data_IF_800358902337
#
_entry.id   IF_800358902337
#
_cell.length_a   1.000
_cell.length_b   1.000
_cell.length_c   1.000
_cell.angle_alpha   90.00
_cell.angle_beta   90.00
_cell.angle_gamma   90.00
#
_symmetry.space_group_name_H-M   'P 1'
#
loop_
_entity.id
_entity.type
_entity.pdbx_description
1 polymer ?
#
# COMPACT_ATOMS: atom_id res chain seq x y z
N UNK A 1 -0.22 -23.63 -32.99
CA UNK A 1 -0.78 -22.23 -32.47
C UNK A 1 -1.36 -22.61 -30.94
N UNK A 2 -2.44 -23.33 -31.16
CA UNK A 2 -3.18 -24.16 -29.95
C UNK A 2 -2.31 -24.88 -28.57
N UNK A 3 -1.02 -25.12 -28.94
CA UNK A 3 0.28 -25.89 -27.76
C UNK A 3 0.72 -24.64 -27.26
N UNK A 4 0.83 -23.33 -27.51
CA UNK A 4 1.72 -22.23 -26.98
C UNK A 4 0.85 -21.81 -26.05
N UNK A 5 -0.13 -21.60 -26.43
CA UNK A 5 -1.49 -21.06 -25.33
C UNK A 5 -1.44 -21.96 -24.40
N UNK A 6 -1.63 -23.27 -24.01
CA UNK A 6 -1.57 -23.85 -22.80
C UNK A 6 -0.70 -24.05 -21.94
N UNK A 7 0.85 -23.71 -22.97
CA UNK A 7 1.89 -23.92 -21.50
C UNK A 7 1.87 -22.34 -21.03
N UNK A 8 1.74 -20.79 -21.61
CA UNK A 8 1.42 -19.91 -21.01
C UNK A 8 0.62 -20.08 -19.72
N UNK A 9 -0.79 -20.70 -20.25
CA UNK A 9 -1.53 -20.70 -19.09
C UNK A 9 -1.40 -21.57 -17.66
N UNK A 10 -0.39 -22.29 -18.26
CA UNK A 10 -0.11 -23.50 -16.98
C UNK A 10 0.96 -22.88 -16.03
N UNK A 11 1.59 -22.22 -16.85
CA UNK A 11 2.98 -21.27 -16.48
C UNK A 11 2.31 -19.92 -15.45
N UNK A 12 1.28 -19.57 -15.87
CA UNK A 12 0.88 -18.38 -15.10
C UNK A 12 -0.02 -18.85 -13.75
N UNK A 13 -0.60 -20.10 -14.08
CA UNK A 13 -1.56 -20.71 -12.78
C UNK A 13 -0.70 -21.33 -11.89
N UNK A 14 0.87 -21.77 -12.15
CA UNK A 14 1.62 -22.24 -11.08
C UNK A 14 2.22 -20.93 -10.75
N UNK A 15 2.95 -19.94 -11.14
CA UNK A 15 3.13 -18.94 -10.75
C UNK A 15 2.54 -18.17 -9.61
N UNK A 16 0.91 -17.81 -10.20
CA UNK A 16 0.15 -17.41 -9.01
C UNK A 16 0.11 -18.09 -8.05
N UNK A 17 -0.29 -19.54 -8.55
CA UNK A 17 -0.32 -20.43 -6.60
C UNK A 17 0.86 -20.50 -5.74
N UNK A 18 1.99 -20.16 -6.60
CA UNK A 18 3.20 -19.62 -5.88
C UNK A 18 3.09 -18.64 -4.95
N UNK A 19 2.92 -17.40 -5.40
CA UNK A 19 3.03 -15.99 -4.76
C UNK A 19 1.85 -16.26 -3.96
N UNK A 20 0.78 -16.91 -3.96
CA UNK A 20 -0.48 -16.95 -2.77
C UNK A 20 -0.24 -17.40 -2.22
N UNK A 21 0.71 -18.67 -2.20
CA UNK A 21 1.22 -19.84 -0.91
C UNK A 21 2.32 -18.85 -0.20
N UNK A 22 3.17 -17.74 -0.94
CA UNK A 22 4.07 -17.17 0.14
C UNK A 22 3.35 -16.20 0.86
N UNK A 23 2.37 -15.42 0.31
CA UNK A 23 1.99 -14.29 1.24
C UNK A 23 0.92 -15.14 1.84
N UNK A 24 0.18 -15.44 2.18
CA UNK A 24 -0.60 -16.40 2.55
C UNK A 24 0.39 -17.41 3.93
N UNK A 25 1.58 -17.59 3.85
CA UNK A 25 2.37 -18.12 4.69
C UNK A 25 3.08 -16.82 5.56
N UNK A 26 2.78 -15.66 5.03
CA UNK A 26 3.69 -14.54 5.89
C UNK A 26 2.43 -13.69 6.62
N UNK A 27 3.26 -13.28 8.10
CA UNK A 27 2.50 -12.76 9.28
C UNK A 27 2.61 -11.47 8.69
N UNK A 28 1.11 -11.11 8.96
CA UNK A 28 0.90 -9.60 9.47
C UNK A 28 1.84 -8.67 9.77
N UNK A 29 1.98 -7.66 9.29
CA UNK A 29 3.24 -6.66 9.73
C UNK A 29 3.03 -5.07 9.81
N UNK A 30 3.55 -4.01 10.64
CA UNK A 30 2.98 -2.78 10.64
C UNK A 30 4.42 -1.94 9.42
N UNK A 31 4.07 -1.29 8.59
CA UNK A 31 4.99 -0.42 7.81
C UNK A 31 4.27 1.19 8.41
N UNK A 32 5.67 1.42 9.14
CA UNK A 32 5.87 2.76 9.88
C UNK A 32 6.31 4.43 9.54
N UNK A 33 5.41 4.86 9.33
CA UNK A 33 5.78 6.55 8.65
C UNK A 33 7.14 6.79 8.99
N UNK A 34 8.49 7.29 8.14
CA UNK A 34 9.30 7.77 8.61
C UNK A 34 9.10 9.46 8.09
N UNK A 35 9.01 9.37 6.60
CA UNK A 35 9.51 10.94 6.82
C UNK A 35 8.17 11.39 4.99
N UNK A 36 7.56 12.55 4.77
CA UNK A 36 7.42 13.28 4.02
C UNK A 36 9.03 13.55 3.43
N UNK A 37 9.22 13.40 2.16
CA UNK A 37 9.82 14.35 1.16
C UNK A 37 9.80 14.17 -0.01
N UNK A 38 10.53 15.10 -1.20
CA UNK A 38 10.48 15.19 -2.12
C UNK A 38 11.20 14.06 -3.16
N UNK A 39 11.08 13.49 -3.62
CA UNK A 39 12.12 12.06 -4.27
C UNK A 39 12.19 13.02 -5.79
N UNK A 40 13.05 11.83 -6.14
CA UNK A 40 13.40 12.31 -8.01
C UNK A 40 11.59 12.83 -8.46
N UNK A 41 12.69 13.85 -9.58
CA UNK A 41 11.40 14.17 -10.25
C UNK A 41 10.07 15.16 -9.62
N UNK A 42 10.14 15.40 -8.49
CA UNK A 42 9.50 16.29 -7.84
C UNK A 42 7.97 15.67 -7.42
N UNK A 43 8.77 14.15 -7.20
CA UNK A 43 7.31 13.62 -6.95
C UNK A 43 6.91 13.71 -4.82
N UNK A 44 6.19 14.37 -4.39
CA UNK A 44 6.02 13.70 -2.99
C UNK A 44 5.58 12.64 -2.38
N UNK A 45 6.38 12.08 -1.44
CA UNK A 45 5.81 10.84 -1.15
C UNK A 45 6.08 10.74 0.62
N UNK A 46 5.60 10.12 1.49
CA UNK A 46 5.21 9.33 2.18
C UNK A 46 6.34 7.83 2.46
N UNK A 47 7.72 8.17 3.00
CA UNK A 47 8.87 7.19 3.34
C UNK A 47 8.24 6.23 4.84
N UNK A 48 8.26 4.99 4.78
CA UNK A 48 8.27 4.32 5.53
C UNK A 48 9.76 3.59 6.26
N UNK A 49 9.88 3.14 7.42
CA UNK A 49 11.58 2.87 8.46
C UNK A 49 11.98 1.68 7.40
N UNK A 50 11.18 1.20 6.44
CA UNK A 50 11.83 0.14 5.90
C UNK A 50 10.79 -1.15 6.26
N UNK A 51 10.91 -2.16 5.30
CA UNK A 51 10.04 -3.01 5.28
C UNK A 51 10.29 -3.82 6.73
N UNK A 52 9.16 -4.56 7.33
CA UNK A 52 9.22 -5.20 8.33
C UNK A 52 10.05 -6.59 8.29
N UNK A 53 10.68 -7.40 8.67
CA UNK A 53 11.55 -9.11 8.28
C UNK A 53 10.01 -9.89 7.83
N UNK A 54 9.19 -9.42 8.20
CA UNK A 54 7.84 -10.42 7.72
C UNK A 54 8.10 -10.26 6.04
N UNK A 55 7.77 -8.87 6.23
CA UNK A 55 8.06 -8.31 4.47
C UNK A 55 9.21 -8.19 3.48
N UNK A 56 9.96 -8.47 4.42
CA UNK A 56 11.23 -8.65 4.07
C UNK A 56 11.97 -9.36 3.39
N UNK A 57 11.59 -10.81 4.81
CA UNK A 57 11.27 -11.88 3.89
C UNK A 57 10.72 -12.67 2.81
N UNK A 58 9.56 -11.99 2.98
CA UNK A 58 8.75 -12.40 1.88
C UNK A 58 9.22 -11.89 0.22
N UNK A 59 9.24 -10.45 0.34
CA UNK A 59 10.32 -9.85 -0.75
C UNK A 59 11.52 -10.44 -1.32
N UNK A 60 12.56 -11.08 -0.48
CA UNK A 60 13.53 -12.08 -0.88
C UNK A 60 12.67 -13.92 -1.53
N UNK A 61 12.00 -14.46 -0.89
CA UNK A 61 11.53 -15.41 -1.12
C UNK A 61 10.76 -15.06 -2.61
N UNK A 62 10.05 -14.39 -2.81
CA UNK A 62 9.23 -14.06 -4.40
C UNK A 62 10.44 -14.05 -5.31
N UNK A 63 11.49 -12.99 -5.20
CA UNK A 63 12.73 -12.97 -5.86
C UNK A 63 13.11 -14.58 -6.19
N UNK A 64 13.67 -15.08 -5.11
CA UNK A 64 14.36 -16.07 -5.20
C UNK A 64 13.59 -17.92 -5.81
N UNK A 65 11.90 -17.19 -5.79
CA UNK A 65 11.39 -18.36 -5.87
C UNK A 65 10.39 -18.02 -7.04
N UNK A 66 9.39 -16.95 -7.40
CA UNK A 66 8.88 -17.00 -8.58
C UNK A 66 9.55 -16.57 -10.02
N UNK A 67 9.88 -17.38 -10.50
CA UNK A 67 10.36 -17.41 -12.24
C UNK A 67 9.66 -16.19 -13.04
N UNK A 68 10.40 -15.72 -13.88
CA UNK A 68 10.25 -14.61 -15.14
C UNK A 68 9.85 -13.04 -14.47
N UNK A 69 9.90 -13.27 -12.74
CA UNK A 69 9.69 -11.81 -12.54
C UNK A 69 10.97 -10.96 -13.44
N UNK A 70 10.66 -9.12 -13.95
CA UNK A 70 11.48 -8.11 -14.19
C UNK A 70 12.07 -8.26 -13.05
N UNK A 71 13.56 -7.31 -13.25
CA UNK A 71 14.60 -7.27 -12.15
C UNK A 71 13.75 -5.60 -11.45
N UNK A 72 14.16 -5.94 -10.25
CA UNK A 72 12.90 -5.05 -9.30
C UNK A 72 13.90 -3.46 -9.43
N UNK A 73 12.88 -2.65 -9.48
CA UNK A 73 12.99 -1.17 -9.96
C UNK A 73 13.47 -0.29 -8.67
N UNK A 74 14.46 0.53 -8.95
CA UNK A 74 15.20 1.02 -7.33
C UNK A 74 13.85 1.59 -6.70
N UNK A 75 13.08 2.36 -7.16
CA UNK A 75 11.61 2.78 -6.34
C UNK A 75 10.61 1.63 -5.56
N UNK A 76 10.90 0.60 -5.96
CA UNK A 76 10.17 -0.74 -5.23
C UNK A 76 11.09 -1.48 -3.98
N UNK A 77 12.33 -0.88 -3.86
CA UNK A 77 13.48 -1.30 -3.53
C UNK A 77 12.69 -1.02 -1.53
N UNK A 78 12.43 0.09 -1.53
CA UNK A 78 12.12 0.59 -0.03
C UNK A 78 10.80 0.29 -0.06
N UNK A 79 10.12 0.83 1.15
CA UNK A 79 8.38 1.14 1.06
C UNK A 79 8.39 2.46 1.51
N UNK A 80 7.36 2.69 0.59
CA UNK A 80 6.72 4.32 -0.03
C UNK A 80 5.98 4.21 -0.24
N UNK A 81 5.03 5.36 -0.06
CA UNK A 81 3.60 5.73 -1.25
C UNK A 81 3.25 6.88 -1.78
N UNK A 82 3.64 7.59 -3.01
CA UNK A 82 3.90 8.77 -3.95
C UNK A 82 2.49 9.15 -3.22
N UNK A 83 2.46 10.13 -3.09
CA UNK A 83 1.33 11.18 -2.55
C UNK A 83 0.82 11.67 -3.42
N UNK A 84 1.51 12.57 -4.16
CA UNK A 84 1.43 13.10 -5.32
C UNK A 84 2.35 14.06 -6.20
N UNK A 85 1.84 13.89 -7.65
CA UNK A 85 3.34 14.65 -9.07
C UNK A 85 2.95 15.90 -9.13
N UNK A 86 4.30 16.64 -9.30
CA UNK A 86 4.04 18.37 -9.96
C UNK A 86 3.31 17.96 -11.55
N UNK A 87 2.40 18.80 -11.50
CA UNK A 87 1.58 19.17 -13.15
C UNK A 87 2.67 18.80 -14.49
N UNK A 88 2.02 18.88 -15.43
CA UNK A 88 2.66 18.68 -16.47
C UNK A 88 3.68 20.15 -17.13
N UNK A 89 4.46 19.87 -17.66
CA UNK A 89 6.06 20.90 -17.56
C UNK A 89 5.92 21.68 -16.45
N UNK A 90 5.62 21.77 -15.01
CA UNK A 90 5.80 22.23 -13.97
C UNK A 90 7.12 21.72 -13.54
N UNK A 91 8.48 22.75 -12.55
CA UNK A 91 9.38 22.34 -12.67
C UNK A 91 9.64 23.00 -11.54
N UNK A 92 10.20 22.45 -10.27
CA UNK A 92 10.79 23.09 -8.92
C UNK A 92 12.31 23.90 -9.23
N UNK A 93 11.91 25.28 -8.87
CA UNK A 93 12.95 25.88 -8.71
C UNK A 93 13.32 25.21 -7.19
N UNK A 94 14.98 26.60 -7.00
CA UNK A 94 15.95 26.13 -6.04
C UNK A 94 14.82 26.47 -4.37
N UNK A 95 14.45 27.67 -4.49
CA UNK A 95 12.87 27.97 -3.86
C UNK A 95 12.43 27.35 -3.10
N UNK A 96 11.67 26.81 -4.17
CA UNK A 96 10.26 25.85 -3.89
C UNK A 96 10.56 25.04 -3.46
N UNK A 97 11.53 24.14 -3.95
CA UNK A 97 12.03 22.92 -3.17
C UNK A 97 12.67 23.08 -2.06
N UNK A 98 13.45 24.47 -1.42
CA UNK A 98 13.83 24.84 -0.30
C UNK A 98 12.53 24.91 0.64
N UNK A 99 11.71 25.15 0.21
CA UNK A 99 10.14 25.61 0.87
C UNK A 99 9.15 24.27 1.29
N UNK A 100 9.19 23.05 0.36
CA UNK A 100 9.37 22.10 0.12
C UNK A 100 9.52 20.94 1.13
N UNK A 101 11.09 21.07 0.96
CA UNK A 101 12.04 20.50 2.17
C UNK A 101 11.55 21.03 3.79
N UNK A 102 11.55 22.46 3.78
CA UNK A 102 11.20 22.77 4.91
C UNK A 102 9.72 22.19 5.80
N UNK A 103 8.72 21.82 4.60
CA UNK A 103 7.32 21.47 5.09
C UNK A 103 7.60 19.85 5.18
N UNK A 104 8.81 19.21 4.52
CA UNK A 104 8.91 18.04 4.52
C UNK A 104 8.96 17.23 5.84
N UNK A 105 10.45 18.34 6.73
CA UNK A 105 10.96 18.35 7.43
C UNK A 105 9.82 18.03 8.84
N UNK A 106 9.27 19.55 8.63
CA UNK A 106 8.32 20.32 10.18
C UNK A 106 7.21 19.27 10.21
N UNK A 107 6.33 18.64 9.18
CA UNK A 107 5.61 17.77 8.80
C UNK A 107 6.02 16.66 9.03
N UNK A 108 6.82 15.87 8.67
CA UNK A 108 7.77 14.07 9.31
C UNK A 108 7.75 14.28 10.68
N UNK A 109 8.48 15.54 11.68
CA UNK A 109 8.48 15.31 12.97
C UNK A 109 7.16 14.92 13.57
N UNK A 110 6.37 15.12 13.01
CA UNK A 110 4.89 14.72 13.86
C UNK A 110 4.97 13.23 13.37
N UNK A 111 5.81 12.62 12.90
CA UNK A 111 6.12 11.14 13.06
C UNK A 111 6.43 10.43 13.87
N UNK A 112 5.55 9.20 15.28
CA UNK A 112 6.63 8.57 15.81
C UNK A 112 6.59 6.69 15.63
N UNK A 113 7.82 6.26 15.39
CA UNK A 113 7.92 4.89 15.32
C UNK A 113 6.86 3.94 16.32
N UNK A 114 6.83 4.26 17.79
CA UNK A 114 5.99 3.75 18.73
C UNK A 114 4.37 4.03 18.39
N UNK A 115 4.29 4.90 17.37
CA UNK A 115 3.04 5.44 17.54
C UNK A 115 1.76 4.14 17.08
N UNK A 116 1.02 3.47 16.98
CA UNK A 116 0.81 2.17 16.29
C UNK A 116 -0.44 3.16 15.21
N UNK A 117 -0.94 4.27 16.19
CA UNK A 117 -2.27 4.95 15.33
C UNK A 117 -1.72 5.45 14.40
N UNK A 118 -0.28 5.40 13.89
CA UNK A 118 0.19 6.17 12.66
C UNK A 118 0.66 5.08 11.80
N UNK A 119 0.84 3.55 12.13
CA UNK A 119 1.23 2.74 11.79
C UNK A 119 0.44 1.91 10.62
N UNK A 120 0.56 1.81 9.24
CA UNK A 120 0.10 0.89 8.06
C UNK A 120 -0.19 -0.61 8.29
N UNK A 121 -0.83 -1.22 8.54
CA UNK A 121 -0.95 -2.46 9.08
C UNK A 121 -1.09 -3.69 7.76
N UNK A 122 -0.51 -4.60 8.07
CA UNK A 122 -0.16 -5.00 6.20
C UNK A 122 -0.63 -6.54 6.93
N UNK A 123 -1.93 -6.99 6.60
CA UNK A 123 -2.21 -8.26 6.58
C UNK A 123 -2.91 -8.55 5.46
N UNK A 124 -2.98 -7.93 4.45
CA UNK A 124 -3.01 -8.95 2.95
C UNK A 124 -2.33 -7.92 1.56
N UNK A 125 -2.34 -8.69 1.14
CA UNK A 125 -1.55 -7.83 -0.37
C UNK A 125 -2.16 -8.12 -1.85
N UNK A 126 -2.27 -7.02 -2.48
CA UNK A 126 -3.37 -6.95 -3.83
C UNK A 126 -2.37 -7.41 -5.13
N UNK A 127 -2.57 -8.36 -5.77
CA UNK A 127 -1.89 -8.32 -7.31
C UNK A 127 -2.71 -7.53 -7.75
N UNK A 128 -2.81 -6.23 -8.49
CA UNK A 128 -3.14 -5.05 -9.13
C UNK A 128 -2.36 -5.23 -11.21
N UNK A 129 -3.98 -5.29 -11.85
CA UNK A 129 -3.75 -4.92 -13.24
C UNK A 129 -4.45 -3.82 -13.12
N UNK A 130 -3.24 -2.61 -13.65
CA UNK A 130 -3.82 -1.24 -13.54
C UNK A 130 -3.70 -0.54 -15.11
N UNK A 131 -4.18 0.82 -15.27
CA UNK A 131 -4.07 1.13 -16.33
C UNK A 131 -3.30 2.30 -16.17
N UNK A 132 -2.91 2.55 -15.38
CA UNK A 132 -2.17 3.85 -15.08
C UNK A 132 -1.51 3.66 -13.58
N UNK A 133 -0.22 3.96 -13.19
CA UNK A 133 0.85 4.29 -12.69
C UNK A 133 0.37 4.38 -11.15
N UNK A 134 -0.57 5.37 -10.87
CA UNK A 134 -0.77 6.05 -9.30
C UNK A 134 -2.35 4.92 -8.92
N UNK A 135 -2.53 3.58 -9.80
CA UNK A 135 -3.54 2.55 -9.29
C UNK A 135 -4.77 3.58 -9.07
N UNK A 136 -4.87 4.71 -9.78
CA UNK A 136 -6.42 5.45 -9.71
C UNK A 136 -7.55 4.60 -10.49
N UNK A 137 -6.69 3.70 -12.17
CA UNK A 137 -7.72 2.81 -12.73
C UNK A 137 -6.82 1.80 -12.78
N UNK A 138 -7.96 0.76 -11.98
CA UNK A 138 -7.55 -1.01 -12.13
C UNK A 138 -8.76 -1.41 -12.75
N UNK A 139 -7.96 -2.51 -13.83
CA UNK A 139 -8.32 -3.15 -14.63
C UNK A 139 -9.27 -4.55 -13.51
N UNK A 140 -8.13 -5.22 -12.83
CA UNK A 140 -8.75 -6.62 -12.19
C UNK A 140 -7.72 -6.26 -10.66
N UNK A 141 -8.14 -6.65 -9.51
CA UNK A 141 -7.77 -7.09 -8.22
C UNK A 141 -8.04 -8.38 -7.69
N UNK A 142 -6.66 -8.91 -7.06
CA UNK A 142 -6.69 -10.49 -6.09
C UNK A 142 -5.93 -10.20 -5.28
N UNK A 143 -6.90 -10.04 -3.96
CA UNK A 143 -6.37 -10.04 -2.66
C UNK A 143 -6.44 -10.85 -1.90
N UNK A 144 -5.34 -10.96 -1.30
CA UNK A 144 -4.58 -12.35 -1.12
C UNK A 144 -4.39 -12.21 0.29
N UNK A 145 -4.77 -12.87 1.55
CA UNK A 145 -4.96 -12.45 2.92
C UNK A 145 -3.02 -13.00 3.78
N UNK A 146 -2.90 -12.53 4.58
CA UNK A 146 -1.47 -13.43 4.69
C UNK A 146 -2.14 -14.07 5.80
N UNK A 147 -0.58 -14.68 6.52
CA UNK A 147 -1.40 -15.73 7.59
C UNK A 147 -2.43 -14.84 8.93
N UNK A 148 -3.57 -15.71 9.07
CA UNK A 148 -4.55 -15.17 9.85
C UNK A 148 -4.98 -13.77 9.83
N UNK A 149 -4.67 -13.17 8.72
CA UNK A 149 -5.95 -12.25 8.06
C UNK A 149 -7.11 -12.93 7.85
N UNK A 150 -7.88 -11.85 8.05
CA UNK A 150 -9.37 -11.95 8.24
C UNK A 150 -9.91 -12.11 6.78
N UNK A 151 -10.64 -12.93 6.49
CA UNK A 151 -11.17 -12.77 4.81
C UNK A 151 -12.29 -12.06 4.86
N UNK A 152 -12.28 -11.01 5.35
CA UNK A 152 -13.73 -10.30 5.84
C UNK A 152 -13.55 -9.37 4.73
N UNK A 153 -13.00 -9.64 3.30
CA UNK A 153 -13.02 -8.83 2.05
C UNK A 153 -13.96 -9.45 1.04
N UNK A 154 -14.50 -10.58 1.12
CA UNK A 154 -15.41 -11.44 0.00
C UNK A 154 -16.65 -10.40 -0.17
N UNK A 155 -16.89 -8.98 -0.15
CA UNK A 155 -18.03 -8.83 -0.76
C UNK A 155 -18.05 -7.26 -1.32
N UNK A 156 -16.55 -6.63 -2.09
CA UNK A 156 -16.08 -5.41 -2.95
C UNK A 156 -16.62 -5.40 -4.00
N UNK A 157 -17.25 -6.96 -4.45
CA UNK A 157 -17.48 -6.58 -6.29
C UNK A 157 -18.96 -5.91 -6.72
N UNK A 158 -19.49 -5.59 -5.64
CA UNK A 158 -20.75 -4.63 -6.64
C UNK A 158 -20.61 -3.15 -5.64
N UNK A 159 -19.76 -2.52 -6.24
CA UNK A 159 -19.78 -0.97 -6.88
C UNK A 159 -19.53 -0.46 -8.13
N UNK A 160 -20.82 -1.07 -8.97
CA UNK A 160 -20.34 -0.23 -10.51
C UNK A 160 -21.94 -0.62 -10.75
N UNK A 161 -23.00 -0.82 -10.40
CA UNK A 161 -24.54 -0.73 -11.24
C UNK A 161 -25.15 -0.13 -10.16
N UNK A 162 -25.96 0.60 -10.75
CA UNK A 162 -27.40 1.22 -10.35
C UNK A 162 -27.75 1.79 -9.14
N UNK A 163 -28.01 3.59 -9.29
CA UNK A 163 -28.22 4.25 -8.81
C UNK A 163 -29.99 3.52 -9.41
N UNK A 164 -30.78 3.49 -8.20
CA UNK A 164 -32.47 3.44 -8.50
C UNK A 164 -33.14 2.57 -7.24
N UNK A 165 -34.14 3.38 -6.50
CA UNK A 165 -35.32 2.52 -6.22
C UNK A 165 -34.95 2.67 -4.25
N UNK A 166 -36.18 3.63 -4.10
CA UNK A 166 -36.40 3.96 -2.38
C UNK A 166 -37.38 2.38 -2.23
N UNK A 167 -37.42 2.36 -0.50
CA UNK A 167 -37.98 1.21 -0.30
C UNK A 167 -38.04 0.95 1.22
N UNK A 168 -39.39 1.49 2.10
CA UNK A 168 -38.87 1.24 3.84
C UNK A 168 -39.59 -0.39 3.65
N UNK A 169 -39.46 -0.07 5.27
CA UNK A 169 -39.99 -1.30 5.47
C UNK A 169 -38.79 -1.77 7.18
N UNK A 170 -40.02 -1.44 8.13
CA UNK A 170 -39.56 -2.27 9.44
C UNK A 170 -40.42 -3.59 9.84
N UNK A 171 -39.19 -4.64 10.74
CA UNK A 171 -40.29 -5.11 11.81
C UNK A 171 -39.14 -6.15 12.84
N UNK A 172 -40.14 -5.93 13.89
CA UNK A 172 -38.92 -6.33 15.27
C UNK A 172 -39.25 -8.23 14.90
N UNK A 173 -38.23 -8.82 15.81
CA UNK A 173 -38.38 -10.19 16.18
C UNK A 173 -37.63 -10.84 17.47
N UNK A 174 -38.41 -11.11 18.36
CA UNK A 174 -37.91 -11.71 19.79
C UNK A 174 -37.53 -13.09 19.60
N UNK A 175 -36.99 -13.98 19.94
CA UNK A 175 -36.82 -15.07 20.19
C UNK A 175 -35.88 -16.13 21.57
N UNK A 176 -35.91 -16.08 22.44
CA UNK A 176 -35.47 -17.01 23.38
C UNK A 176 -35.24 -18.39 23.30
N UNK A 177 -34.62 -19.01 23.76
CA UNK A 177 -34.53 -20.27 23.42
C UNK A 177 -33.21 -21.24 23.94
N UNK A 178 -33.02 -21.69 25.58
CA UNK A 178 -31.96 -22.34 25.77
C UNK A 178 -32.19 -24.10 25.53
N UNK A 179 -30.87 -24.34 25.18
CA UNK A 179 -31.05 -25.79 25.50
C UNK A 179 -29.43 -26.50 25.60
N UNK A 180 -29.68 -26.92 26.81
CA UNK A 180 -28.13 -27.34 27.39
C UNK A 180 -27.75 -28.95 27.30
N UNK A 181 -26.70 -29.28 26.89
CA UNK A 181 -26.57 -30.51 25.80
C UNK A 181 -24.68 -30.67 26.25
N UNK A 182 -24.07 -31.69 27.29
CA UNK A 182 -22.78 -31.92 27.30
C UNK A 182 -23.01 -32.99 27.13
N UNK A 183 -21.97 -33.27 25.89
CA UNK A 183 -21.34 -35.01 25.57
C UNK A 183 -19.93 -34.82 25.14
N UNK A 184 -19.23 -36.12 24.95
CA UNK A 184 -18.02 -35.80 25.49
C UNK A 184 -16.78 -35.91 24.70
N UNK A 185 -15.57 -35.58 24.59
CA UNK A 185 -14.20 -35.04 23.78
C UNK A 185 -13.66 -36.39 23.17
N UNK A 186 -13.49 -36.22 22.08
CA UNK A 186 -12.46 -37.01 20.80
C UNK A 186 -11.69 -36.32 20.30
N UNK A 187 -10.55 -35.90 21.30
CA UNK A 187 -9.16 -34.86 20.05
C UNK A 187 -8.14 -35.65 19.16
N UNK A 188 -9.21 -35.40 18.18
CA UNK A 188 -8.47 -35.00 16.88
C UNK A 188 -7.76 -33.75 17.29
N UNK A 189 -6.08 -33.39 16.62
CA UNK A 189 -5.55 -32.67 16.40
C UNK A 189 -6.53 -31.54 16.05
N UNK A 190 -6.94 -30.36 16.38
CA UNK A 190 -7.85 -29.40 15.22
C UNK A 190 -6.78 -28.72 14.67
N UNK A 191 -6.88 -28.51 13.37
CA UNK A 191 -6.34 -27.53 12.05
C UNK A 191 -6.39 -26.25 13.13
N UNK A 192 -6.27 -25.38 14.03
CA UNK A 192 -6.72 -24.36 14.54
C UNK A 192 -5.45 -23.36 13.86
N UNK A 193 -6.73 -22.94 12.57
CA UNK A 193 -5.97 -21.63 12.18
C UNK A 193 -6.23 -20.96 12.76
N UNK A 194 -5.72 -20.31 13.84
CA UNK A 194 -5.27 -19.46 14.41
C UNK A 194 -4.93 -18.32 14.23
N UNK A 195 -5.20 -17.36 13.18
CA UNK A 195 -4.10 -16.14 12.98
C UNK A 195 -3.52 -15.62 13.92
N UNK A 196 -2.18 -15.92 14.04
CA UNK A 196 -0.94 -15.73 15.29
C UNK A 196 -0.71 -14.14 15.36
N UNK A 197 -0.55 -13.61 16.28
CA UNK A 197 -0.25 -11.77 16.84
C UNK A 197 -0.10 -11.22 15.25
N UNK A 198 -0.05 -10.20 14.85
CA UNK A 198 1.00 -9.21 13.74
C UNK A 198 2.39 -9.19 14.35
N UNK A 199 3.05 -9.88 13.05
CA UNK A 199 4.89 -9.04 13.57
C UNK A 199 4.64 -7.36 13.65
N UNK A 200 5.21 -7.04 15.24
CA UNK A 200 5.46 -5.93 15.47
C UNK A 200 6.57 -5.42 15.97
N UNK A 201 7.58 -6.13 15.18
CA UNK A 201 9.24 -5.82 14.63
C UNK A 201 9.29 -4.53 13.78
N UNK A 202 10.56 -4.10 14.71
CA UNK A 202 11.15 -2.88 13.31
C UNK A 202 11.83 -3.67 12.32
N UNK A 203 11.90 -2.88 11.18
CA UNK A 203 13.16 -3.45 10.34
C UNK A 203 14.07 -3.33 10.83
N UNK A 204 15.09 -4.09 10.24
CA UNK A 204 16.86 -4.20 11.05
C UNK A 204 17.16 -2.98 10.97
N UNK A 205 18.29 -2.81 11.10
CA UNK A 205 19.54 -1.54 11.32
C UNK A 205 19.93 -1.30 9.87
N UNK A 206 20.16 -2.70 8.85
CA UNK A 206 20.65 -2.55 7.70
C UNK A 206 19.73 -1.80 6.62
N UNK A 207 18.26 -2.64 6.84
CA UNK A 207 17.05 -1.98 6.07
C UNK A 207 16.97 -0.49 6.64
N UNK A 208 16.56 -0.06 7.84
CA UNK A 208 15.86 1.49 8.13
C UNK A 208 17.82 2.36 7.78
N UNK A 209 18.91 1.73 7.88
CA UNK A 209 20.11 3.02 7.20
C UNK A 209 20.16 2.85 5.99
N UNK A 210 19.43 2.07 4.97
CA UNK A 210 19.05 2.10 2.83
C UNK A 210 17.98 3.36 3.16
N UNK A 211 16.75 3.02 4.40
CA UNK A 211 15.82 4.38 4.05
C UNK A 211 16.21 5.63 4.35
N UNK A 212 17.12 5.58 5.42
CA UNK A 212 17.48 6.75 5.83
C UNK A 212 18.37 7.68 4.95
N UNK A 213 19.20 6.94 4.31
CA UNK A 213 20.05 7.38 3.20
C UNK A 213 19.54 7.89 1.87
N UNK A 214 18.07 7.21 1.33
CA UNK A 214 16.92 7.40 0.27
C UNK A 214 16.53 8.54 0.82
N UNK A 215 16.09 9.28 2.14
CA UNK A 215 15.46 10.45 2.84
C UNK A 215 16.56 11.16 2.94
N UNK A 216 17.86 11.28 2.99
CA UNK A 216 19.21 11.42 3.29
C UNK A 216 19.37 12.63 1.82
N UNK A 217 19.45 11.84 0.85
CA UNK A 217 19.61 11.96 -0.60
C UNK A 217 18.93 13.17 -0.82
N UNK A 218 17.60 14.06 -0.43
CA UNK A 218 16.90 14.93 -0.65
C UNK A 218 17.35 15.97 0.00
N UNK A 219 18.23 16.29 0.89
CA UNK A 219 18.52 17.52 1.87
C UNK A 219 20.24 17.52 1.02
N UNK A 220 21.03 16.66 -0.02
CA UNK A 220 22.04 17.11 -0.75
C UNK A 220 22.19 18.89 -1.61
N UNK A 221 23.35 19.68 -1.29
CA UNK A 221 22.81 20.69 -1.89
C UNK A 221 22.50 20.84 -3.32
N UNK A 222 23.00 19.86 -4.61
CA UNK A 222 22.89 19.67 -5.72
C UNK A 222 21.43 18.19 -5.84
N UNK A 223 20.87 18.08 -4.86
CA UNK A 223 19.37 17.62 -5.38
C UNK A 223 18.30 17.91 -5.87
N UNK A 224 18.80 19.61 -6.02
CA UNK A 224 17.57 20.24 -6.81
C UNK A 224 17.63 19.58 -8.21
N UNK A 225 18.74 19.64 -8.73
CA UNK A 225 18.73 19.05 -10.42
C UNK A 225 18.12 17.73 -10.69
N UNK A 226 18.02 16.26 -9.51
CA UNK A 226 17.54 15.40 -9.29
C UNK A 226 15.73 15.71 -9.09
N UNK A 227 15.59 16.29 -8.35
CA UNK A 227 14.14 17.02 -7.93
C UNK A 227 13.47 17.92 -9.12
N UNK A 228 13.98 18.58 -9.79
CA UNK A 228 13.66 19.49 -10.77
C UNK A 228 13.56 18.66 -12.18
N UNK A 229 14.02 17.12 -12.76
CA UNK A 229 14.63 16.52 -13.61
C UNK A 229 12.76 16.50 -14.05
N UNK A 230 13.23 16.83 -15.51
CA UNK A 230 12.05 16.42 -16.46
C UNK A 230 11.74 14.78 -16.53
N UNK A 231 10.68 14.61 -16.00
CA UNK A 231 10.05 12.87 -16.09
C UNK A 231 9.04 12.82 -14.52
N UNK A 232 8.16 11.91 -14.41
CA UNK A 232 7.14 11.47 -13.45
C UNK A 232 6.32 12.70 -13.31
N UNK A 233 5.67 13.11 -13.84
CA UNK A 233 4.76 14.74 -14.00
C UNK A 233 3.50 14.01 -13.82
N UNK A 234 2.58 14.40 -13.63
CA UNK A 234 0.96 13.90 -13.69
C UNK A 234 0.71 13.10 -14.87
N UNK A 235 0.76 13.28 -15.83
CA UNK A 235 0.90 12.36 -17.11
C UNK A 235 1.43 10.88 -16.68
N UNK A 236 2.68 11.50 -16.54
CA UNK A 236 3.25 9.85 -16.30
C UNK A 236 2.68 8.55 -15.61
N UNK A 237 2.27 8.96 -14.33
CA UNK A 237 1.15 8.78 -13.19
C UNK A 237 -0.10 8.22 -14.07
N UNK A 238 -0.83 9.16 -14.31
CA UNK A 238 -2.44 9.14 -14.66
C UNK A 238 -2.22 8.74 -16.26
N UNK A 239 -1.49 9.01 -16.69
CA UNK A 239 -1.39 8.35 -18.51
C UNK A 239 -1.75 6.56 -18.64
N UNK A 240 -1.89 6.14 -20.16
CA UNK A 240 -2.19 4.94 -20.41
C UNK A 240 -0.72 4.20 -19.70
N UNK A 241 -0.99 3.72 -19.13
CA UNK A 241 0.52 2.77 -18.74
C UNK A 241 0.08 1.05 -17.83
N UNK A 242 -0.32 -0.01 -18.95
CA UNK A 242 -0.85 -1.27 -18.90
C UNK A 242 0.10 -1.65 -17.88
N UNK A 243 0.52 -2.76 -16.54
CA UNK A 243 1.39 -3.39 -15.29
C UNK A 243 0.62 -4.10 -14.92
N UNK A 244 1.52 -4.83 -14.01
CA UNK A 244 0.99 -5.96 -12.87
C UNK A 244 1.57 -5.62 -11.70
N UNK A 245 1.07 -5.33 -10.39
CA UNK A 245 1.92 -4.66 -9.25
C UNK A 245 1.24 -5.79 -8.25
N UNK A 246 2.51 -6.17 -7.39
CA UNK A 246 2.14 -6.42 -5.96
C UNK A 246 1.83 -5.30 -5.12
N UNK A 247 0.93 -4.76 -4.14
CA UNK A 247 0.85 -3.63 -3.51
C UNK A 247 0.13 -4.10 -2.49
N UNK A 248 0.41 -3.25 -1.36
CA UNK A 248 -0.30 -3.37 0.09
C UNK A 248 -1.22 -1.52 0.15
N UNK A 249 -2.52 -1.63 -0.04
CA UNK A 249 -3.26 -0.39 0.06
C UNK A 249 -3.69 0.28 1.32
N UNK A 250 -3.37 1.80 1.08
CA UNK A 250 -3.64 2.03 2.86
C UNK A 250 -5.10 1.99 3.07
N UNK A 251 -4.99 0.96 3.93
CA UNK A 251 -6.18 0.64 4.71
C UNK A 251 -7.11 1.86 5.14
N UNK A 252 -6.64 2.99 5.81
CA UNK A 252 -7.27 3.82 6.53
C UNK A 252 -8.04 5.02 5.58
N UNK A 253 -7.32 5.24 4.19
CA UNK A 253 -7.94 5.52 3.34
C UNK A 253 -8.87 4.75 2.62
N UNK A 254 -9.48 3.87 2.97
CA UNK A 254 -10.23 2.92 2.49
C UNK A 254 -11.48 2.70 2.89
N UNK A 255 -11.40 2.88 4.19
CA UNK A 255 -12.83 2.94 5.11
C UNK A 255 -14.03 3.41 4.56
N UNK A 256 -15.32 2.65 4.80
CA UNK A 256 -16.71 3.33 4.02
C UNK A 256 -16.99 4.51 4.93
N UNK A 257 -17.52 5.33 5.06
CA UNK A 257 -18.11 6.52 5.74
C UNK A 257 -18.73 5.69 6.85
N UNK A 258 -18.18 6.31 8.07
CA UNK A 258 -19.27 6.07 9.67
C UNK A 258 -18.59 4.48 9.56
N UNK A 259 -17.23 4.11 9.00
CA UNK A 259 -16.54 2.77 9.68
C UNK A 259 -15.41 3.06 10.67
N UNK A 260 -15.48 2.37 12.25
CA UNK A 260 -14.67 3.13 13.41
C UNK A 260 -13.43 2.49 12.66
N UNK A 261 -12.32 3.58 13.07
CA UNK A 261 -10.97 3.12 12.55
C UNK A 261 -10.59 2.16 13.25
N UNK A 262 -9.84 1.33 13.29
CA UNK A 262 -8.90 0.06 13.85
C UNK A 262 -8.05 0.67 14.44
N UNK A 263 -7.61 -0.14 15.36
CA UNK A 263 -6.34 0.20 16.40
C UNK A 263 -4.74 1.08 15.47
N UNK A 264 -4.47 0.76 14.21
CA UNK A 264 -3.58 0.86 13.43
C UNK A 264 -4.08 1.95 12.51
N UNK A 265 -3.18 3.39 11.96
CA UNK A 265 -2.98 3.90 11.14
C UNK A 265 -4.03 4.98 11.20
N UNK A 266 -5.26 5.07 12.43
CA UNK A 266 -6.26 6.30 12.27
C UNK A 266 -5.89 7.36 12.62
N UNK A 267 -4.52 7.70 12.65
CA UNK A 267 -4.19 9.13 12.70
C UNK A 267 -3.68 9.47 11.14
N UNK A 268 -3.04 8.69 10.30
CA UNK A 268 -2.68 9.01 9.24
C UNK A 268 -3.18 9.74 8.28
N UNK A 269 -4.64 9.62 7.98
CA UNK A 269 -5.56 10.14 6.62
C UNK A 269 -5.28 11.96 7.75
N UNK A 270 -5.51 11.65 8.84
CA UNK A 270 -4.95 13.52 9.19
C UNK A 270 -3.83 14.40 9.06
N UNK A 271 -2.71 13.40 9.20
CA UNK A 271 -1.14 13.73 8.64
C UNK A 271 -1.30 13.85 7.08
N UNK A 272 -1.81 12.94 6.69
CA UNK A 272 -1.66 13.15 4.92
C UNK A 272 -2.24 14.82 4.57
N UNK A 273 -3.54 14.42 5.05
CA UNK A 273 -4.50 15.71 4.52
C UNK A 273 -3.75 17.01 5.02
N UNK A 274 -3.15 17.43 6.28
CA UNK A 274 -2.56 18.35 7.07
C UNK A 274 -0.86 19.16 5.97
N UNK A 275 -0.72 17.83 5.81
CA UNK A 275 0.57 17.61 4.77
C UNK A 275 0.29 18.33 3.36
N UNK A 276 -0.50 18.04 2.77
CA UNK A 276 -1.16 18.26 1.26
C UNK A 276 -1.71 19.90 1.51
N UNK A 277 -2.56 20.36 2.72
CA UNK A 277 -3.14 21.39 2.91
C UNK A 277 -1.91 22.73 2.93
N UNK A 278 -1.18 22.23 3.76
CA UNK A 278 -0.10 23.21 3.77
C UNK A 278 1.05 23.16 2.28
N UNK A 279 1.40 22.65 1.72
CA UNK A 279 1.75 22.26 0.24
C UNK A 279 1.46 22.75 -0.35
N UNK A 280 -0.24 23.09 -0.63
CA UNK A 280 -1.02 23.77 -1.80
C UNK A 280 -1.25 25.18 -0.92
N UNK A 281 -1.07 25.42 0.21
CA UNK A 281 -1.29 26.88 0.97
C UNK A 281 0.11 27.65 0.41
N UNK A 282 1.06 27.25 0.63
CA UNK A 282 2.51 27.59 0.45
C UNK A 282 2.72 27.74 -1.80
N UNK A 283 2.34 26.82 -2.23
CA UNK A 283 2.89 26.60 -3.64
C UNK A 283 1.23 25.93 -4.21
N UNK A 284 0.88 26.78 -4.13
CA UNK A 284 -1.17 26.81 -4.84
C UNK A 284 -1.04 26.35 -6.18
N UNK A 285 -1.82 24.98 -6.42
CA UNK A 285 -1.77 24.66 -7.92
C UNK A 285 -0.14 24.28 -8.86
N UNK A 286 0.80 23.67 -7.68
CA UNK A 286 1.59 23.00 -7.84
C UNK A 286 1.86 21.38 -8.24
N UNK A 287 1.08 20.80 -7.33
CA UNK A 287 0.90 19.44 -7.04
C UNK A 287 -0.42 18.91 -7.62
N UNK A 288 -0.47 17.84 -8.04
CA UNK A 288 -1.68 16.83 -8.22
C UNK A 288 -1.71 15.69 -7.05
N UNK A 289 -2.41 15.82 -6.52
CA UNK A 289 -2.80 14.96 -5.54
C UNK A 289 -3.31 13.44 -5.77
N UNK A 290 -2.92 12.83 -6.20
CA UNK A 290 -3.59 10.71 -6.09
C UNK A 290 -4.98 10.84 -5.26
N UNK A 291 -5.70 10.33 -5.53
CA UNK A 291 -6.83 10.14 -4.36
C UNK A 291 -6.69 9.24 -3.70
N UNK A 292 -6.93 9.25 -2.39
CA UNK A 292 -7.00 8.84 -1.08
C UNK A 292 -6.99 7.24 -1.53
N UNK A 293 -8.09 6.73 -2.33
CA UNK A 293 -8.30 5.63 -1.98
C UNK A 293 -7.37 4.57 -3.34
N UNK A 294 -6.50 5.40 -3.92
CA UNK A 294 -5.26 5.30 -4.82
C UNK A 294 -4.01 4.95 -4.02
N UNK A 295 -4.11 5.54 -3.09
CA UNK A 295 -2.82 5.56 -2.05
C UNK A 295 -1.98 4.27 -1.61
N UNK A 296 -1.29 3.86 -2.09
CA UNK A 296 -0.34 2.32 -2.35
C UNK A 296 0.96 2.28 -1.71
N UNK A 297 1.53 1.34 -1.05
CA UNK A 297 2.87 1.08 -0.86
C UNK A 297 3.31 -0.10 -1.74
N UNK A 298 4.15 -0.30 -2.84
CA UNK A 298 4.35 -1.33 -3.52
C UNK A 298 5.36 -2.29 -3.22
N UNK A 299 4.62 -3.39 -3.18
CA UNK A 299 5.61 -4.43 -2.55
C UNK A 299 6.85 -5.33 -3.51
N UNK A 300 5.95 -4.78 -4.91
CA UNK A 300 6.78 -6.19 -6.01
C UNK A 300 6.40 -5.65 -6.96
N UNK A 301 7.11 -5.18 -8.02
CA UNK A 301 6.39 -5.04 -9.71
C UNK A 301 6.48 -6.41 -10.03
N UNK A 302 5.51 -7.01 -10.95
CA UNK A 302 4.86 -8.62 -11.31
C UNK A 302 5.35 -8.63 -12.62
N UNK A 303 4.95 -7.33 -13.48
CA UNK A 303 4.96 -7.10 -15.24
C UNK A 303 5.11 -5.59 -15.11
N UNK A 304 5.80 -5.25 -16.37
CA UNK A 304 6.21 -3.72 -16.69
C UNK A 304 6.38 -3.48 -17.94
#
# INVERSE_FOLDING_TARGET
>A
MAASASIIGSIVQQSNSQLEYLISQTSPSLLRPLAFFVSWNGVLTLAYSGFPPALAALKQSVNDTVSGLPAEYSGSKWPKTSLGALHDKARLTPQQLETLNSICREESAKFSQEEEDQAVYVDQLTVVFYECRCLERRILEHVIPMRGGSNSSSNSRAVNEAAQGSGNGNRNGNGVGNGAGTAPSGSMPGSGGGGGPPDLRQPDAVEQARVAGVVAEADAPDYWFLASKDGSRESHYRGLALGVTLVHDLAPFRLPPGAAPGPYGSRLPELISAFRARVEAELPGLYRWFADTSLHSTVRSLMG
#
